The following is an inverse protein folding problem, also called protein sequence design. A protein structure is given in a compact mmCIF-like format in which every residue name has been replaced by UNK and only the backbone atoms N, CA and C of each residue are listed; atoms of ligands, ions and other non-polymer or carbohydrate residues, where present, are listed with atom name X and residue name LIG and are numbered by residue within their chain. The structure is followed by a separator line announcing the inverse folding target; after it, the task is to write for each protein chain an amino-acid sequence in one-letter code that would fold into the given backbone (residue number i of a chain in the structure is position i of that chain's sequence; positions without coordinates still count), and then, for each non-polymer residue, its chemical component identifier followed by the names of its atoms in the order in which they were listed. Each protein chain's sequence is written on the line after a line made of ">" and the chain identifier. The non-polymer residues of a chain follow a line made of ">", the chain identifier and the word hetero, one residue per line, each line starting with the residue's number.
data_IF_604593410582
#
_entry.id   IF_604593410582
#
_cell.length_a   1.000
_cell.length_b   1.000
_cell.length_c   1.000
_cell.angle_alpha   90.00
_cell.angle_beta   90.00
_cell.angle_gamma   90.00
#
_symmetry.space_group_name_H-M   'P 1'
#
loop_
_entity.id
_entity.type
_entity.pdbx_description
1 polymer ?
#
# COMPACT_ATOMS: atom_id res chain seq x y z
N UNK A 1 2.40 -14.63 12.78
CA UNK A 1 2.16 -13.50 13.12
C UNK A 1 1.64 -13.32 14.86
N UNK A 2 2.33 -12.60 14.61
CA UNK A 2 1.97 -11.91 16.03
C UNK A 2 1.08 -10.27 16.10
N UNK A 3 -0.49 -9.91 16.61
CA UNK A 3 -0.87 -9.18 16.92
C UNK A 3 -0.32 -8.54 18.28
N UNK A 4 0.17 -7.21 18.52
CA UNK A 4 1.13 -7.00 19.74
C UNK A 4 0.23 -5.40 20.16
N UNK A 5 -0.22 -5.37 21.35
CA UNK A 5 -0.73 -3.81 21.41
C UNK A 5 0.43 -3.24 22.28
N UNK A 6 0.63 -1.86 21.92
CA UNK A 6 1.40 -1.34 22.71
C UNK A 6 1.47 -0.84 23.72
N UNK A 7 0.36 -1.09 24.25
CA UNK A 7 0.60 -0.95 25.63
C UNK A 7 -0.56 -2.16 26.63
N UNK A 8 0.52 -3.00 26.71
CA UNK A 8 0.02 -3.92 27.65
C UNK A 8 -0.17 -3.83 29.40
N UNK A 9 -1.10 -4.47 30.10
CA UNK A 9 -1.47 -4.37 31.26
C UNK A 9 -0.57 -4.31 32.62
N UNK A 10 0.63 -5.16 32.01
CA UNK A 10 1.65 -5.47 32.45
C UNK A 10 3.34 -5.15 32.18
N UNK A 11 3.35 -4.64 31.14
CA UNK A 11 4.57 -3.99 30.59
C UNK A 11 4.01 -2.97 29.23
N UNK A 12 5.15 -2.34 28.48
CA UNK A 12 5.33 -2.18 27.08
C UNK A 12 5.48 -3.10 26.28
N UNK A 13 4.92 -3.29 25.31
CA UNK A 13 4.82 -4.05 23.84
C UNK A 13 6.05 -4.36 23.21
N UNK A 14 6.19 -2.68 22.99
CA UNK A 14 7.74 -2.35 22.06
C UNK A 14 8.82 -3.27 22.80
N UNK A 15 8.56 -3.59 24.16
CA UNK A 15 10.02 -4.24 24.92
C UNK A 15 9.68 -5.81 24.57
N UNK A 16 8.44 -6.40 24.36
CA UNK A 16 8.08 -7.49 23.99
C UNK A 16 8.45 -8.02 22.96
N UNK A 17 8.19 -6.86 21.93
CA UNK A 17 8.86 -7.26 20.56
C UNK A 17 10.21 -7.12 20.29
N UNK A 18 11.25 -6.24 21.11
CA UNK A 18 12.64 -6.63 20.45
C UNK A 18 13.08 -7.58 21.38
N UNK A 19 12.16 -8.48 22.70
CA UNK A 19 12.66 -9.60 22.93
C UNK A 19 12.41 -10.77 21.94
N UNK A 20 11.61 -10.48 21.26
CA UNK A 20 11.03 -12.02 20.41
C UNK A 20 11.75 -11.55 19.29
N UNK A 21 12.08 -10.38 18.40
CA UNK A 21 13.27 -9.92 17.58
C UNK A 21 14.64 -11.04 17.97
N UNK A 22 15.24 -10.81 18.81
CA UNK A 22 16.19 -11.75 19.88
C UNK A 22 16.36 -13.63 18.96
N UNK A 23 15.15 -13.77 18.95
CA UNK A 23 15.23 -15.59 18.85
C UNK A 23 14.13 -16.06 17.58
N UNK A 24 13.09 -14.59 16.80
CA UNK A 24 12.36 -15.12 15.74
C UNK A 24 12.26 -13.51 15.07
N UNK A 25 12.06 -14.17 13.45
CA UNK A 25 11.13 -13.46 12.46
C UNK A 25 10.30 -13.13 12.18
N UNK A 26 9.22 -14.06 13.10
CA UNK A 26 7.53 -13.93 13.04
C UNK A 26 7.00 -12.68 12.98
N UNK A 27 6.37 -12.39 12.12
CA UNK A 27 5.85 -11.41 11.35
C UNK A 27 4.82 -10.34 12.89
N UNK A 28 5.36 -9.25 13.32
CA UNK A 28 4.86 -8.69 14.27
C UNK A 28 3.91 -7.16 13.82
N UNK A 29 2.62 -7.18 14.38
CA UNK A 29 1.70 -5.79 13.83
C UNK A 29 1.61 -5.50 15.05
N UNK A 30 1.46 -4.12 15.68
CA UNK A 30 1.04 -3.61 16.61
C UNK A 30 -0.29 -3.03 16.39
N UNK A 31 -1.14 -2.66 17.38
CA UNK A 31 -2.70 -2.64 17.32
C UNK A 31 -1.74 -1.21 18.75
N UNK A 32 -1.86 0.20 18.65
CA UNK A 32 -1.96 1.25 19.08
C UNK A 32 -2.82 2.47 19.48
N UNK A 33 -2.91 3.07 20.59
CA UNK A 33 -3.73 3.93 20.57
C UNK A 33 -2.50 5.13 20.35
N UNK A 34 -1.01 5.26 20.14
CA UNK A 34 -0.25 6.34 20.23
C UNK A 34 -0.33 6.45 18.76
N UNK A 35 -0.52 7.65 18.63
CA UNK A 35 -0.42 8.37 17.45
C UNK A 35 0.76 9.35 16.82
N UNK A 36 1.43 8.93 17.52
CA UNK A 36 2.95 9.70 17.97
C UNK A 36 3.87 9.42 16.93
N UNK A 37 4.32 10.31 15.83
CA UNK A 37 5.24 10.26 14.67
C UNK A 37 6.32 9.14 15.34
N UNK A 38 6.65 10.08 16.16
CA UNK A 38 8.12 9.50 17.25
C UNK A 38 7.72 8.34 17.74
N UNK A 39 6.54 7.78 18.54
CA UNK A 39 6.65 5.98 18.78
C UNK A 39 6.50 5.22 17.61
N UNK A 40 6.08 6.08 16.45
CA UNK A 40 6.34 5.48 15.28
C UNK A 40 7.37 4.71 14.48
N UNK A 41 8.62 5.60 14.62
CA UNK A 41 10.01 5.97 13.98
C UNK A 41 10.90 5.07 15.24
N UNK A 42 10.17 5.30 16.47
CA UNK A 42 11.18 3.78 17.46
C UNK A 42 10.65 2.76 17.26
N UNK A 43 9.12 2.47 16.94
CA UNK A 43 8.34 1.04 16.32
C UNK A 43 9.08 0.59 15.53
N UNK A 44 9.08 1.10 14.53
CA UNK A 44 10.37 -0.11 13.42
C UNK A 44 11.53 0.14 13.13
N UNK A 45 12.37 0.40 14.08
CA UNK A 45 13.33 0.94 14.48
C UNK A 45 13.76 -0.87 15.86
N UNK A 46 12.03 -0.84 16.08
CA UNK A 46 12.36 -2.34 16.73
C UNK A 46 11.91 -3.31 16.16
N UNK A 47 11.85 -3.40 14.91
CA UNK A 47 11.06 -4.58 14.01
C UNK A 47 9.86 -5.08 13.61
N UNK A 48 8.82 -3.96 14.03
CA UNK A 48 7.65 -4.01 13.36
C UNK A 48 7.16 -4.17 11.95
N UNK A 49 6.58 -5.22 11.70
CA UNK A 49 5.99 -5.28 10.20
C UNK A 49 4.96 -4.54 9.59
N UNK A 50 4.29 -3.74 10.31
CA UNK A 50 3.43 -2.72 10.55
C UNK A 50 2.47 -2.55 11.90
N UNK A 51 1.92 -1.14 11.94
CA UNK A 51 1.37 -0.51 13.00
C UNK A 51 -0.25 0.21 12.25
N UNK A 52 -1.11 -0.50 13.22
CA UNK A 52 -2.19 -0.09 13.15
C UNK A 52 -3.00 0.89 14.42
N UNK A 53 -2.97 2.15 13.95
CA UNK A 53 -4.05 3.04 15.43
C UNK A 53 -4.96 2.80 15.74
N UNK A 54 -4.80 2.51 17.03
CA UNK A 54 -7.00 2.94 17.95
C UNK A 54 -7.52 4.17 17.32
N UNK A 55 -8.56 4.23 17.35
CA UNK A 55 -9.76 3.07 16.29
C UNK A 55 -9.46 2.57 15.00
N UNK A 56 -9.79 1.12 14.91
CA UNK A 56 -9.62 0.72 13.73
C UNK A 56 -10.82 -0.18 13.38
N UNK A 57 -10.85 -0.08 12.04
CA UNK A 57 -11.55 -1.13 10.91
C UNK A 57 -11.45 -2.35 11.03
N UNK A 58 -11.82 -3.22 11.30
CA UNK A 58 -11.39 -4.61 11.25
C UNK A 58 -11.05 -5.10 9.96
N UNK A 59 -11.93 -4.50 9.26
CA UNK A 59 -11.32 -4.87 7.52
C UNK A 59 -10.18 -4.70 7.21
N UNK A 60 -9.73 -3.53 7.20
CA UNK A 60 -8.21 -2.49 7.07
C UNK A 60 -7.27 -3.64 8.08
N UNK A 61 -7.65 -3.90 9.04
CA UNK A 61 -6.93 -4.97 9.91
C UNK A 61 -6.88 -6.69 9.00
N UNK A 62 -7.65 -7.09 8.99
CA UNK A 62 -7.49 -8.00 7.94
C UNK A 62 -7.01 -8.01 6.77
N UNK A 63 -7.08 -7.15 6.18
CA UNK A 63 -6.11 -7.13 4.88
C UNK A 63 -5.20 -6.79 4.39
N UNK A 64 -4.41 -5.68 6.00
CA UNK A 64 -3.00 -5.65 6.49
C UNK A 64 -2.72 -6.92 7.06
N UNK A 65 -3.09 -7.62 7.64
CA UNK A 65 -2.88 -9.35 7.78
C UNK A 65 -2.39 -10.24 6.65
N UNK A 66 -3.51 -10.04 6.09
CA UNK A 66 -3.48 -11.06 4.56
C UNK A 66 -2.37 -10.55 4.13
N UNK A 67 -1.74 -9.45 3.69
CA UNK A 67 -0.68 -8.74 2.86
C UNK A 67 0.62 -8.77 3.80
N UNK A 68 1.18 -8.55 4.87
CA UNK A 68 2.10 -9.47 5.68
C UNK A 68 2.08 -11.37 5.78
N UNK A 69 0.95 -11.83 5.71
CA UNK A 69 1.01 -13.09 6.20
C UNK A 69 1.48 -13.94 4.74
N UNK A 70 1.36 -13.14 3.60
CA UNK A 70 1.65 -13.31 2.22
C UNK A 70 3.05 -13.34 1.97
N UNK A 71 3.66 -12.05 2.75
CA UNK A 71 5.54 -11.82 2.04
C UNK A 71 5.67 -12.64 3.15
N UNK A 72 5.26 -13.47 4.24
CA UNK A 72 6.11 -14.30 5.21
C UNK A 72 6.02 -15.94 4.91
N UNK A 73 4.60 -16.16 4.08
CA UNK A 73 4.91 -17.58 4.22
C UNK A 73 5.62 -18.49 2.49
N UNK A 74 7.03 -17.42 2.55
CA UNK A 74 7.96 -17.88 2.01
C UNK A 74 7.80 -18.44 0.20
N UNK A 75 6.42 -18.39 -0.07
CA UNK A 75 6.38 -18.76 -1.41
C UNK A 75 7.36 -17.47 -2.48
N UNK A 76 8.29 -18.03 -2.07
CA UNK A 76 9.44 -17.20 -3.39
C UNK A 76 9.11 -17.72 -4.49
N UNK A 77 8.06 -17.97 -5.10
CA UNK A 77 7.04 -17.91 -6.59
C UNK A 77 5.75 -16.62 -6.29
N UNK A 78 5.65 -16.02 -5.35
CA UNK A 78 4.98 -15.02 -5.32
C UNK A 78 5.43 -13.95 -6.00
N UNK A 79 5.46 -14.21 -7.29
CA UNK A 79 5.22 -12.90 -8.01
C UNK A 79 5.71 -11.55 -7.45
N UNK A 80 7.12 -10.91 -6.97
CA UNK A 80 7.48 -9.94 -7.10
C UNK A 80 6.88 -8.74 -8.28
N UNK A 81 5.86 -8.98 -8.91
CA UNK A 81 5.21 -8.84 -10.62
C UNK A 81 4.12 -8.71 -10.02
N UNK A 82 3.14 -8.00 -9.69
CA UNK A 82 1.35 -8.25 -9.22
C UNK A 82 1.43 -8.14 -11.62
N UNK A 83 0.53 -9.24 -11.48
CA UNK A 83 -0.22 -9.09 -12.80
C UNK A 83 -1.47 -8.57 -12.51
N UNK A 84 -2.00 -7.92 -13.69
CA UNK A 84 -3.73 -7.60 -13.85
C UNK A 84 -3.89 -7.50 -15.51
N UNK A 85 -4.60 -8.10 -15.75
CA UNK A 85 -4.76 -8.12 -17.32
C UNK A 85 -3.48 -8.18 -18.05
N UNK A 86 -3.45 -7.45 -18.81
CA UNK A 86 -1.72 -7.24 -19.70
C UNK A 86 -0.92 -6.61 -19.13
N UNK A 87 -1.36 -5.86 -17.89
CA UNK A 87 -0.25 -5.07 -16.81
C UNK A 87 0.36 -6.39 -15.97
N UNK A 88 1.72 -6.27 -15.81
CA UNK A 88 2.69 -6.61 -15.39
C UNK A 88 3.68 -5.15 -14.27
N UNK A 89 3.17 -5.63 -13.12
CA UNK A 89 3.85 -4.23 -12.15
C UNK A 89 5.03 -4.68 -11.01
N UNK A 90 6.31 -4.84 -11.58
CA UNK A 90 7.40 -5.06 -10.58
C UNK A 90 7.47 -4.25 -9.52
N UNK A 91 7.26 -3.90 -8.44
CA UNK A 91 6.96 -2.98 -7.00
C UNK A 91 8.84 -3.04 -6.53
N UNK A 92 9.63 -4.16 -7.11
CA UNK A 92 11.04 -3.76 -6.38
C UNK A 92 11.57 -3.31 -7.08
N UNK A 93 11.44 -3.41 -8.65
CA UNK A 93 12.39 -2.91 -9.69
C UNK A 93 11.88 -1.84 -10.14
N UNK A 94 10.93 -1.52 -10.05
CA UNK A 94 10.20 -0.12 -10.75
C UNK A 94 9.69 -0.03 -11.74
N UNK A 95 9.58 -1.23 -12.10
CA UNK A 95 9.15 -1.39 -13.63
C UNK A 95 7.86 -1.64 -13.85
N UNK A 96 7.39 -1.50 -14.84
CA UNK A 96 5.86 -1.88 -15.45
C UNK A 96 6.23 -2.62 -16.85
N UNK A 97 5.59 -3.38 -17.33
CA UNK A 97 4.93 -4.30 -18.42
C UNK A 97 3.85 -4.15 -18.96
N UNK A 98 3.67 -3.44 -20.41
CA UNK A 98 2.36 -3.93 -20.53
C UNK A 98 2.21 -4.62 -21.77
N UNK A 99 1.53 -5.74 -22.18
CA UNK A 99 2.16 -6.84 -23.27
C UNK A 99 3.57 -7.35 -23.49
N UNK A 100 3.99 -7.45 -22.29
CA UNK A 100 5.32 -8.07 -21.88
C UNK A 100 6.41 -6.80 -22.41
N UNK A 101 5.69 -5.62 -22.76
CA UNK A 101 6.69 -4.37 -23.14
C UNK A 101 7.02 -3.27 -21.99
N UNK A 102 8.21 -2.49 -21.86
CA UNK A 102 8.62 -1.97 -21.00
C UNK A 102 7.32 -0.92 -21.26
N UNK A 103 6.65 -0.70 -20.16
CA UNK A 103 6.22 1.02 -19.36
C UNK A 103 7.03 2.05 -19.02
N UNK A 104 6.77 3.24 -19.65
CA UNK A 104 7.82 4.25 -19.04
C UNK A 104 6.88 5.24 -18.08
N UNK A 105 6.87 5.05 -16.80
CA UNK A 105 6.22 5.79 -15.76
C UNK A 105 6.62 6.92 -15.37
N UNK A 106 6.57 8.26 -15.12
CA UNK A 106 7.15 9.12 -14.25
C UNK A 106 6.73 8.42 -12.64
N UNK A 107 7.91 9.19 -11.60
CA UNK A 107 7.49 9.00 -10.32
C UNK A 107 6.52 9.28 -9.85
N UNK A 108 5.90 9.90 -10.25
CA UNK A 108 4.08 10.10 -9.43
C UNK A 108 3.36 9.20 -10.08
N UNK A 109 3.43 9.13 -11.35
CA UNK A 109 2.20 7.69 -12.26
C UNK A 109 3.05 6.51 -11.62
N UNK A 110 4.10 6.53 -11.32
CA UNK A 110 4.33 5.02 -10.48
C UNK A 110 4.09 4.82 -8.87
N UNK A 111 4.50 5.60 -8.24
CA UNK A 111 3.46 6.14 -6.89
C UNK A 111 2.17 5.81 -6.92
N UNK A 112 1.22 6.62 -7.94
CA UNK A 112 0.00 6.49 -7.92
C UNK A 112 -0.39 4.80 -8.45
N UNK A 113 -0.15 4.62 -9.30
CA UNK A 113 -0.43 2.78 -9.94
C UNK A 113 -0.06 1.96 -8.85
N UNK A 114 1.03 1.89 -7.95
CA UNK A 114 1.59 1.38 -6.62
C UNK A 114 0.20 1.60 -5.26
N UNK A 115 -0.45 2.64 -5.27
CA UNK A 115 -1.55 2.82 -4.49
C UNK A 115 -2.66 2.01 -4.91
N UNK A 116 -3.23 2.15 -6.43
CA UNK A 116 -4.13 1.44 -6.72
C UNK A 116 -3.92 -0.05 -6.70
N UNK A 117 -2.36 -0.61 -6.95
CA UNK A 117 -2.35 -2.25 -6.92
C UNK A 117 -2.31 -2.47 -5.19
N UNK A 118 -2.16 -1.60 -4.41
CA UNK A 118 -2.23 -1.71 -2.79
C UNK A 118 -3.28 -2.24 -2.30
N UNK A 119 -4.48 -1.62 -2.94
CA UNK A 119 -6.19 -1.04 -2.43
C UNK A 119 -6.54 -1.98 -3.94
N UNK A 120 -7.19 -2.99 -4.33
CA UNK A 120 -8.00 -3.46 -5.28
C UNK A 120 -9.37 -3.32 -5.05
N UNK A 121 -10.13 -2.90 -5.58
CA UNK A 121 -11.49 -2.91 -5.24
C UNK A 121 -12.01 -1.68 -4.80
N UNK A 122 -10.94 -1.05 -3.52
CA UNK A 122 -11.49 -0.26 -2.73
C UNK A 122 -11.60 1.29 -3.17
N UNK A 123 -12.34 2.62 -2.88
CA UNK A 123 -12.78 3.55 -3.27
C UNK A 123 -10.98 4.40 -2.78
N UNK A 124 -10.01 5.04 -3.20
CA UNK A 124 -9.40 6.10 -2.84
C UNK A 124 -9.60 7.39 -2.87
N UNK A 125 -10.30 7.90 -1.96
CA UNK A 125 -10.56 9.66 -2.54
C UNK A 125 -9.48 10.28 -2.59
N UNK A 126 -9.89 11.54 -3.37
CA UNK A 126 -8.90 12.51 -3.95
C UNK A 126 -8.12 13.17 -2.66
N UNK A 127 -8.44 13.29 -1.72
CA UNK A 127 -7.93 13.31 -0.38
C UNK A 127 -6.40 12.33 -0.08
N UNK A 128 -6.58 11.38 0.29
CA UNK A 128 -6.08 10.43 0.37
C UNK A 128 -5.02 9.97 -0.55
N UNK A 129 -5.31 10.12 -2.05
CA UNK A 129 -4.52 10.27 -2.91
C UNK A 129 -3.06 11.32 -3.14
N UNK A 130 -3.88 12.82 -2.31
CA UNK A 130 -3.14 13.68 -2.54
C UNK A 130 -1.87 13.67 -1.07
N UNK A 131 -2.96 13.30 -0.02
CA UNK A 131 -1.71 13.59 1.03
C UNK A 131 -0.80 12.19 1.17
N UNK A 132 -0.74 10.80 0.70
CA UNK A 132 0.19 9.95 0.61
C UNK A 132 0.92 10.18 -0.85
N UNK A 133 1.00 11.12 -1.21
CA UNK A 133 1.91 11.25 -2.61
C UNK A 133 2.40 12.34 -2.42
N UNK A 134 2.63 13.15 -1.43
CA UNK A 134 3.53 14.21 -1.10
C UNK A 134 3.98 14.61 0.29
N UNK A 135 3.71 13.76 1.45
CA UNK A 135 4.18 13.70 1.99
C UNK A 135 6.08 13.67 2.09
N UNK A 136 6.53 13.83 0.93
CA UNK A 136 8.22 13.66 1.75
C UNK A 136 8.99 14.77 0.63
N UNK A 137 7.95 15.63 -0.36
CA UNK A 137 8.24 16.11 -0.97
C UNK A 137 8.31 17.72 -0.88
N UNK A 138 7.53 18.41 0.00
CA UNK A 138 6.90 19.78 0.61
C UNK A 138 6.27 20.60 -0.77
N UNK A 139 5.94 19.98 -2.11
CA UNK A 139 5.13 20.32 -2.88
C UNK A 139 3.56 20.14 -2.57
N UNK A 140 3.05 21.49 -2.68
CA UNK A 140 1.61 21.60 -2.51
C UNK A 140 1.53 21.21 -3.57
N UNK A 141 0.57 20.47 -3.88
CA UNK A 141 0.22 19.91 -5.17
C UNK A 141 -1.54 19.86 -5.05
N UNK A 142 -2.05 20.59 -5.95
CA UNK A 142 -4.16 20.39 -5.83
C UNK A 142 -4.55 19.35 -6.52
N UNK A 143 -6.04 19.49 -6.49
CA UNK A 143 -6.75 18.53 -7.09
C UNK A 143 -6.58 18.74 -8.45
N UNK A 144 -5.91 19.17 -9.46
CA UNK A 144 -6.21 19.35 -10.70
C UNK A 144 -5.13 18.92 -10.75
N UNK A 145 -3.91 19.09 -10.32
CA UNK A 145 -2.55 18.08 -10.97
C UNK A 145 -2.78 16.58 -10.58
N UNK A 146 -3.36 15.91 -9.83
CA UNK A 146 -3.72 14.58 -9.17
C UNK A 146 -4.64 14.52 -10.84
N UNK A 147 -5.52 14.68 -10.89
CA UNK A 147 -6.66 14.95 -12.24
C UNK A 147 -5.63 14.67 -13.68
N UNK A 148 -4.62 15.61 -14.03
CA UNK A 148 -3.97 15.45 -14.74
C UNK A 148 -3.20 14.01 -14.58
N UNK A 149 -2.56 13.53 -13.62
CA UNK A 149 -1.65 12.54 -13.30
C UNK A 149 -2.25 10.99 -13.59
N UNK A 150 -3.53 11.41 -12.98
CA UNK A 150 -4.53 9.90 -13.52
C UNK A 150 -4.79 9.68 -14.62
N UNK A 151 -5.14 10.89 -15.74
CA UNK A 151 -5.55 11.06 -16.80
C UNK A 151 -4.37 10.42 -17.33
N UNK A 152 -2.69 10.99 -17.09
CA UNK A 152 -1.78 10.65 -17.70
C UNK A 152 -1.09 8.95 -17.69
N UNK A 153 -1.50 8.66 -16.75
CA UNK A 153 -1.20 7.43 -16.15
C UNK A 153 -2.46 6.19 -16.71
N UNK A 154 -3.70 6.55 -16.92
CA UNK A 154 -4.93 5.99 -17.54
C UNK A 154 -4.75 6.18 -19.55
N UNK A 155 -4.25 7.00 -19.40
CA UNK A 155 -3.53 6.58 -21.38
C UNK A 155 -2.48 6.03 -21.49
N UNK A 156 -1.11 5.78 -20.39
CA UNK A 156 -0.46 4.78 -20.87
C UNK A 156 -0.97 3.32 -20.62
N UNK A 157 -1.30 3.29 -19.38
CA UNK A 157 -1.83 2.03 -19.14
C UNK A 157 -3.29 1.49 -19.89
N UNK A 158 -3.93 2.37 -21.00
CA UNK A 158 -5.02 2.00 -21.26
C UNK A 158 -4.70 0.77 -22.06
N UNK A 159 -5.95 -0.06 -22.45
CA UNK A 159 -5.91 -1.03 -22.77
C UNK A 159 -7.07 -1.44 -23.31
N UNK A 160 -7.12 -2.60 -24.64
CA UNK A 160 -8.55 -2.84 -25.31
C UNK A 160 -9.16 -3.45 -24.56
N UNK A 161 -8.51 -4.62 -23.67
CA UNK A 161 -9.82 -5.47 -22.93
C UNK A 161 -9.51 -5.27 -21.77
N UNK A 162 -8.54 -4.32 -20.83
CA UNK A 162 -9.08 -4.08 -19.63
C UNK A 162 -9.15 -2.33 -19.45
N UNK A 163 -9.80 -2.09 -18.22
CA UNK A 163 -10.11 -1.09 -17.73
C UNK A 163 -9.59 -1.01 -16.19
N UNK A 164 -8.46 -0.37 -15.95
CA UNK A 164 -7.89 -0.34 -15.12
C UNK A 164 -8.18 0.55 -13.96
N UNK A 165 -8.65 1.94 -14.51
CA UNK A 165 -9.00 3.17 -13.23
C UNK A 165 -10.73 3.92 -13.60
N UNK A 166 -11.13 3.09 -12.60
CA UNK A 166 -12.64 3.68 -12.59
C UNK A 166 -12.45 4.89 -11.81
N UNK A 167 -13.63 6.03 -12.22
CA UNK A 167 -14.12 7.34 -11.59
C UNK A 167 -14.84 7.44 -10.72
N UNK A 168 -15.01 7.42 -8.98
CA UNK A 168 -16.35 7.43 -8.51
C UNK A 168 -16.61 9.04 -8.54
N UNK A 169 -17.53 9.42 -9.08
CA UNK A 169 -18.25 10.90 -8.83
C UNK A 169 -18.13 11.74 -7.62
N UNK A 170 -17.32 12.38 -7.49
CA UNK A 170 -17.82 12.96 -6.35
C UNK A 170 -16.94 12.53 -5.56
N UNK A 171 -16.68 11.68 -4.78
CA UNK A 171 -15.53 10.40 -4.20
C UNK A 171 -14.04 10.57 -5.01
N UNK A 172 -13.72 10.14 -5.96
CA UNK A 172 -12.50 9.79 -6.20
C UNK A 172 -11.66 8.38 -7.38
N UNK A 173 -11.26 7.69 -6.83
CA UNK A 173 -10.96 6.87 -8.02
C UNK A 173 -10.80 5.31 -7.40
N UNK A 174 -10.88 4.47 -8.22
CA UNK A 174 -10.81 2.48 -7.98
C UNK A 174 -9.99 2.24 -8.69
N UNK A 175 -9.19 0.98 -8.31
CA UNK A 175 -8.42 -0.04 -9.19
C UNK A 175 -9.69 -1.12 -9.34
N UNK A 176 -9.98 -1.41 -10.55
CA UNK A 176 -10.49 -2.71 -10.78
C UNK A 176 -10.25 -3.46 -11.46
N UNK A 177 -8.97 -3.27 -12.46
CA UNK A 177 -8.14 -4.48 -13.16
C UNK A 177 -9.49 -5.23 -13.77
N UNK A 178 -10.61 -4.97 -14.93
CA UNK A 178 -11.76 -6.09 -15.05
C UNK A 178 -11.81 -6.12 -16.38
N UNK A 179 -11.79 -6.79 -16.82
CA UNK A 179 -12.07 -7.02 -18.63
C UNK A 179 -13.30 -6.18 -18.89
N UNK A 180 -13.26 -5.55 -20.21
CA UNK A 180 -14.58 -4.77 -21.04
C UNK A 180 -15.10 -6.00 -21.12
N UNK A 181 -16.13 -5.63 -20.92
CA UNK A 181 -17.42 -6.68 -21.35
C UNK A 181 -18.32 -6.34 -23.09
#
# INVERSE_FOLDING_TARGET
>A
MILLDGNLPDGDGFAVSREIRKESKVPIVFLTARDMDEDMIEGFENGADDYITKPFNIKIVIQRIKAILRRCEGDDTVEKVLQCGNLAVDFESHTVKKHGKLLTLTPTEFKLLHRFCLNPGQVLTRQILLEKLWDQDGNFVDEHTLTINISRLRAKIADEEYAYIKTIYGVGYKWIGESHE
#
